data_IF_231126876720
#
_entry.id   IF_231126876720
#
_cell.length_a   1.000
_cell.length_b   1.000
_cell.length_c   1.000
_cell.angle_alpha   90.00
_cell.angle_beta   90.00
_cell.angle_gamma   90.00
#
_symmetry.space_group_name_H-M   'P 1'
#
loop_
_entity.id
_entity.type
_entity.pdbx_description
1 polymer ?
#
# COMPACT_ATOMS: atom_id res chain seq x y z
N UNK A 1 -0.47 -18.55 -17.09
CA UNK A 1 -0.32 -19.26 -15.68
C UNK A 1 1.08 -18.41 -15.42
N UNK A 2 0.77 -17.77 -14.30
CA UNK A 2 1.34 -16.21 -14.20
C UNK A 2 2.20 -17.34 -12.54
N UNK A 3 3.50 -17.60 -12.62
CA UNK A 3 3.71 -18.35 -11.80
C UNK A 3 4.78 -16.86 -10.83
N UNK A 4 4.24 -16.75 -9.60
CA UNK A 4 4.70 -15.62 -9.12
C UNK A 4 6.44 -16.19 -8.58
N UNK A 5 7.83 -15.62 -8.67
CA UNK A 5 8.89 -16.96 -8.24
C UNK A 5 8.88 -16.41 -6.67
N UNK A 6 9.65 -17.66 -6.16
CA UNK A 6 9.63 -18.00 -4.83
C UNK A 6 10.75 -16.58 -4.42
N UNK A 7 9.81 -15.76 -3.18
CA UNK A 7 10.19 -14.86 -2.14
C UNK A 7 11.69 -14.84 -1.33
N UNK A 8 12.67 -14.66 -1.88
CA UNK A 8 13.58 -14.77 -0.87
C UNK A 8 13.79 -14.18 0.56
N UNK A 9 14.18 -14.86 1.35
CA UNK A 9 14.36 -14.22 2.79
C UNK A 9 14.86 -12.88 3.51
N UNK A 10 15.90 -12.16 2.13
CA UNK A 10 15.70 -10.85 2.27
C UNK A 10 14.68 -9.72 2.15
N UNK A 11 13.62 -10.66 1.38
CA UNK A 11 12.79 -9.75 0.88
C UNK A 11 11.46 -9.75 1.97
N UNK A 12 11.25 -11.04 2.84
CA UNK A 12 10.37 -10.47 4.47
C UNK A 12 10.93 -10.19 5.36
N UNK A 13 12.42 -9.71 5.25
CA UNK A 13 12.78 -9.23 6.29
C UNK A 13 12.57 -7.29 6.14
N UNK A 14 13.04 -7.13 4.58
CA UNK A 14 12.37 -5.70 4.17
C UNK A 14 10.90 -5.12 4.68
N UNK A 15 10.23 -6.17 4.10
CA UNK A 15 8.66 -6.03 4.57
C UNK A 15 8.36 -6.15 5.74
N UNK A 16 8.89 -7.14 6.77
CA UNK A 16 8.61 -6.97 7.67
C UNK A 16 9.22 -5.48 8.76
N UNK A 17 9.85 -5.01 7.97
CA UNK A 17 10.40 -4.07 8.53
C UNK A 17 9.44 -2.63 8.48
N UNK A 18 9.40 -2.66 6.88
CA UNK A 18 8.34 -1.60 6.21
C UNK A 18 6.95 -1.54 7.06
N UNK A 19 6.57 -2.65 7.48
CA UNK A 19 5.51 -3.40 8.24
C UNK A 19 5.01 -2.43 9.92
N UNK A 20 6.56 -2.74 10.41
CA UNK A 20 6.65 -2.45 12.00
C UNK A 20 6.90 -1.24 11.72
N UNK A 21 7.99 -0.50 11.08
CA UNK A 21 8.00 1.53 10.09
C UNK A 21 6.90 1.98 10.72
N UNK A 22 5.77 1.60 9.87
CA UNK A 22 4.27 2.24 9.75
C UNK A 22 3.87 2.12 11.48
N UNK A 23 3.41 0.97 11.68
CA UNK A 23 2.99 0.69 13.04
C UNK A 23 3.49 1.29 14.28
N UNK A 24 5.01 1.93 13.92
CA UNK A 24 5.81 2.56 14.95
C UNK A 24 5.46 3.93 14.89
N UNK A 25 5.26 4.22 13.59
CA UNK A 25 5.92 6.08 13.50
C UNK A 25 4.20 6.60 13.10
N UNK A 26 3.54 5.78 12.77
CA UNK A 26 2.08 6.35 12.72
C UNK A 26 0.85 6.18 13.19
N UNK A 27 0.02 6.50 12.73
CA UNK A 27 -1.39 6.12 13.59
C UNK A 27 -2.06 4.98 12.57
N UNK A 28 -1.99 3.67 12.68
CA UNK A 28 -3.02 2.81 11.87
C UNK A 28 -4.28 3.02 11.89
N UNK A 29 -4.76 2.97 10.55
CA UNK A 29 -6.09 3.06 9.93
C UNK A 29 -6.84 1.47 10.42
N UNK A 30 -7.16 1.66 12.03
CA UNK A 30 -7.77 0.70 12.44
C UNK A 30 -9.00 0.79 12.02
N UNK A 31 -9.81 1.41 11.23
CA UNK A 31 -11.12 1.24 10.70
C UNK A 31 -11.35 1.11 9.40
N UNK A 32 -10.81 -0.11 8.62
CA UNK A 32 -11.02 -0.39 7.51
C UNK A 32 -12.80 -0.48 7.58
N UNK A 33 -13.43 -0.12 6.75
CA UNK A 33 -15.33 -0.25 7.15
C UNK A 33 -15.50 -1.53 7.36
N UNK A 34 -16.59 -2.27 8.37
CA UNK A 34 -16.93 -3.41 8.90
C UNK A 34 -17.45 -4.05 7.93
N UNK A 35 -17.71 -3.21 6.84
CA UNK A 35 -18.22 -4.08 5.19
C UNK A 35 -16.31 -3.91 4.18
N UNK A 36 -15.56 -4.39 4.66
CA UNK A 36 -14.63 -4.39 3.53
C UNK A 36 -14.89 -5.36 2.63
N UNK A 37 -15.39 -6.52 3.17
CA UNK A 37 -15.41 -7.47 1.59
C UNK A 37 -16.98 -7.26 0.86
N UNK A 38 -17.65 -6.51 1.58
CA UNK A 38 -19.02 -6.39 0.62
C UNK A 38 -18.49 -5.51 -0.56
N UNK A 39 -17.53 -4.39 0.01
CA UNK A 39 -16.88 -3.40 -0.70
C UNK A 39 -16.26 -4.52 -1.74
N UNK A 40 -14.94 -5.07 -1.73
CA UNK A 40 -14.23 -6.06 -2.40
C UNK A 40 -15.19 -6.48 -3.22
N UNK A 41 -15.95 -7.35 -2.88
CA UNK A 41 -17.13 -8.16 -3.89
C UNK A 41 -18.02 -7.33 -4.84
N UNK A 42 -17.77 -5.99 -4.73
CA UNK A 42 -18.59 -4.84 -5.86
C UNK A 42 -17.41 -4.73 -6.98
N UNK A 43 -16.42 -4.51 -6.34
CA UNK A 43 -14.92 -4.03 -7.58
C UNK A 43 -13.98 -4.97 -7.93
N UNK A 44 -14.11 -6.61 -7.15
CA UNK A 44 -13.16 -7.95 -7.70
C UNK A 44 -13.79 -9.26 -7.19
N UNK A 45 -14.90 -9.23 -8.57
CA UNK A 45 -15.51 -10.12 -8.49
C UNK A 45 -14.99 -11.47 -8.75
N UNK A 46 -13.83 -11.79 -8.75
CA UNK A 46 -12.39 -12.34 -8.99
C UNK A 46 -11.90 -13.06 -7.75
N UNK A 47 -12.58 -12.33 -6.62
CA UNK A 47 -11.16 -12.07 -5.58
C UNK A 47 -12.30 -13.58 -4.15
N UNK A 48 -11.87 -14.05 -4.00
CA UNK A 48 -12.37 -15.37 -3.44
C UNK A 48 -12.08 -15.10 -2.11
N UNK A 49 -12.89 -14.83 -1.40
CA UNK A 49 -13.18 -14.27 0.19
C UNK A 49 -14.09 -15.29 1.10
N UNK A 50 -13.43 -15.57 1.88
CA UNK A 50 -14.11 -17.12 2.73
C UNK A 50 -14.84 -15.97 3.78
N UNK A 51 -16.05 -16.85 4.59
CA UNK A 51 -16.29 -15.50 6.07
C UNK A 51 -15.74 -14.99 7.07
N UNK A 52 -14.59 -16.04 7.15
CA UNK A 52 -13.93 -15.56 8.27
C UNK A 52 -12.51 -14.84 7.55
N UNK A 53 -12.18 -14.39 6.35
CA UNK A 53 -10.99 -13.53 6.08
C UNK A 53 -11.00 -12.22 6.62
N UNK A 54 -9.92 -12.19 7.45
CA UNK A 54 -9.68 -11.01 8.24
C UNK A 54 -9.16 -9.96 7.82
N UNK A 55 -9.68 -8.30 7.82
CA UNK A 55 -9.88 -7.18 6.44
C UNK A 55 -8.42 -6.68 6.32
N UNK A 56 -7.05 -7.70 7.27
CA UNK A 56 -5.81 -7.59 6.88
C UNK A 56 -4.93 -8.37 5.82
N UNK A 57 -5.95 -9.98 6.26
CA UNK A 57 -5.66 -10.51 5.24
C UNK A 57 -6.23 -10.00 3.39
N UNK A 58 -7.75 -9.49 3.68
CA UNK A 58 -8.16 -9.01 2.53
C UNK A 58 -6.93 -7.76 1.75
N UNK A 59 -6.79 -7.22 2.60
CA UNK A 59 -5.60 -5.72 1.81
C UNK A 59 -4.24 -6.38 2.04
N UNK A 60 -3.29 -7.60 2.28
CA UNK A 60 -2.75 -7.97 1.62
C UNK A 60 -2.92 -9.01 0.47
N UNK A 61 -4.49 -9.18 0.25
CA UNK A 61 -4.41 -9.77 -0.77
C UNK A 61 -4.76 -9.30 -2.03
N UNK A 62 -5.23 -7.80 -1.94
CA UNK A 62 -5.38 -6.84 -2.64
C UNK A 62 -3.11 -5.68 -3.36
N UNK A 63 -2.80 -6.40 -2.23
CA UNK A 63 -1.26 -5.97 -2.22
C UNK A 63 -0.71 -4.94 -1.19
N UNK A 64 -2.05 -4.37 -0.53
CA UNK A 64 -1.77 -3.31 0.67
C UNK A 64 -1.19 -3.46 1.49
N UNK A 65 0.22 -3.39 2.04
CA UNK A 65 0.97 -4.00 3.02
C UNK A 65 0.44 -3.40 4.56
N UNK A 66 0.07 -2.14 4.91
CA UNK A 66 -0.13 -1.41 5.47
C UNK A 66 -1.01 0.10 4.95
N UNK A 67 -2.19 0.42 6.04
CA UNK A 67 -2.39 1.88 5.99
C UNK A 67 -2.53 2.57 7.32
N UNK A 68 -1.96 3.86 7.15
CA UNK A 68 -1.38 4.58 7.58
C UNK A 68 -2.05 6.10 7.47
N UNK A 69 -1.77 6.65 8.80
CA UNK A 69 -2.74 7.89 8.84
C UNK A 69 -2.12 9.18 9.07
N UNK A 70 -1.55 10.21 7.79
CA UNK A 70 -0.50 11.50 7.84
C UNK A 70 -1.59 12.45 8.17
N UNK A 71 -1.15 13.39 8.95
CA UNK A 71 -2.66 14.45 8.80
C UNK A 71 -4.02 14.03 8.82
N UNK A 72 -4.43 14.51 7.87
CA UNK A 72 -5.92 13.93 7.87
C UNK A 72 -6.17 12.55 6.84
N UNK A 73 -5.03 12.53 5.84
CA UNK A 73 -5.18 11.90 5.17
C UNK A 73 -4.76 10.53 5.40
N UNK A 74 -5.50 9.23 4.97
CA UNK A 74 -5.37 8.04 4.98
C UNK A 74 -4.62 7.28 3.91
N UNK A 75 -3.29 6.70 3.86
CA UNK A 75 -2.45 6.28 3.13
C UNK A 75 -2.20 4.95 2.82
N UNK A 76 -2.68 4.20 1.84
CA UNK A 76 -2.04 2.88 1.64
C UNK A 76 -1.03 2.83 1.15
N UNK A 77 -0.34 2.10 1.85
CA UNK A 77 1.18 1.78 1.90
C UNK A 77 1.44 0.06 0.65
N UNK A 78 1.98 0.15 0.09
CA UNK A 78 2.48 -1.18 -0.74
C UNK A 78 4.23 -0.84 -0.60
N UNK A 79 4.72 -2.10 -1.20
CA UNK A 79 6.32 -2.11 -1.55
C UNK A 79 6.67 -2.63 -2.82
N UNK A 80 7.91 -1.56 -3.59
CA UNK A 80 8.00 -2.56 -4.49
C UNK A 80 10.14 -2.40 -4.54
N UNK A 81 10.57 -3.78 -4.72
CA UNK A 81 11.64 -3.56 -5.11
C UNK A 81 12.49 -2.76 -5.87
N UNK A 82 12.13 -3.16 -6.69
CA UNK A 82 12.47 -2.09 -8.03
C UNK A 82 10.94 -1.60 -9.13
N UNK A 83 12.01 -0.61 -10.05
CA UNK A 83 11.03 0.03 -10.62
C UNK A 83 10.13 -0.56 -11.68
N UNK A 84 10.44 -2.14 -12.13
CA UNK A 84 9.55 -2.76 -12.99
C UNK A 84 8.19 -2.82 -12.31
N UNK A 85 8.55 -3.45 -10.82
CA UNK A 85 7.28 -3.80 -10.15
C UNK A 85 6.79 -2.44 -9.47
N UNK A 86 7.03 -1.70 -9.44
CA UNK A 86 6.55 -0.16 -9.06
C UNK A 86 5.84 -0.33 -9.79
N UNK A 87 6.44 0.58 -11.14
CA UNK A 87 5.43 0.40 -12.72
C UNK A 87 4.11 -0.25 -12.56
N UNK A 88 4.32 -1.45 -12.65
CA UNK A 88 3.43 -2.78 -12.71
C UNK A 88 2.46 -2.61 -11.58
N UNK A 89 2.46 -1.98 -10.61
CA UNK A 89 1.87 -1.42 -9.43
C UNK A 89 1.19 0.04 -9.92
N UNK A 90 1.43 0.59 -10.23
CA UNK A 90 1.17 1.81 -10.61
C UNK A 90 -0.66 1.32 -11.90
N UNK A 91 0.30 0.79 -12.68
CA UNK A 91 -0.73 0.01 -13.67
C UNK A 91 -2.08 -0.52 -12.94
N UNK A 92 -2.00 -1.24 -11.94
CA UNK A 92 -2.75 -1.73 -11.19
C UNK A 92 -3.53 -1.34 -10.04
N UNK A 93 -2.91 -0.04 -9.28
CA UNK A 93 -3.87 0.72 -8.87
C UNK A 93 -4.55 1.99 -8.92
N UNK A 94 -4.34 2.38 -10.29
CA UNK A 94 -4.63 3.58 -10.73
C UNK A 94 -5.53 3.61 -11.79
N UNK A 95 -6.28 2.39 -11.75
CA UNK A 95 -7.43 1.92 -11.92
C UNK A 95 -9.10 2.35 -11.11
N UNK A 96 -9.91 2.64 -12.12
CA UNK A 96 -11.19 3.57 -11.31
C UNK A 96 -11.63 2.39 -10.39
N UNK A 97 -11.50 1.02 -10.75
CA UNK A 97 -12.33 0.02 -9.68
C UNK A 97 -11.39 0.52 -8.60
N UNK A 98 -10.12 -0.34 -8.77
CA UNK A 98 -9.79 0.14 -7.37
C UNK A 98 -9.33 1.65 -6.50
N UNK A 99 -9.41 2.78 -7.73
CA UNK A 99 -9.44 4.22 -6.48
C UNK A 99 -11.16 3.90 -5.99
N UNK A 100 -12.40 3.41 -6.28
CA UNK A 100 -12.88 3.44 -5.81
C UNK A 100 -13.31 2.32 -4.72
N UNK A 101 -12.38 1.18 -4.92
CA UNK A 101 -12.58 0.51 -3.81
C UNK A 101 -12.09 1.37 -2.53
N UNK A 102 -10.82 1.82 -2.98
CA UNK A 102 -9.58 2.61 -2.30
C UNK A 102 -10.30 3.49 -1.00
N UNK A 103 -11.21 4.56 -1.94
CA UNK A 103 -11.94 5.65 -1.53
C UNK A 103 -13.62 4.75 -0.68
N UNK A 104 -14.05 3.67 -0.83
CA UNK A 104 -15.11 3.10 -0.26
C UNK A 104 -14.72 2.58 0.90
N UNK A 105 -13.48 2.23 1.05
CA UNK A 105 -12.61 1.34 2.43
C UNK A 105 -12.39 2.72 3.45
N UNK A 106 -12.39 3.76 2.85
CA UNK A 106 -11.85 5.10 3.86
C UNK A 106 -10.10 6.08 3.20
N UNK A 107 -9.81 5.06 2.26
CA UNK A 107 -8.58 5.43 2.16
C UNK A 107 -8.34 6.31 1.25
N UNK A 108 -7.50 7.61 1.39
CA UNK A 108 -7.88 8.99 0.15
C UNK A 108 -6.41 8.41 -0.70
N UNK A 109 -5.45 8.15 -0.72
CA UNK A 109 -4.09 8.15 -1.48
C UNK A 109 -3.69 6.44 -1.45
N UNK A 110 -2.86 6.24 -2.38
CA UNK A 110 -1.57 5.14 -2.32
C UNK A 110 -0.55 5.05 -2.65
N UNK A 111 0.57 4.66 -1.99
CA UNK A 111 1.58 5.35 -1.77
C UNK A 111 2.75 3.49 -2.30
N UNK A 112 3.06 3.49 -3.45
CA UNK A 112 3.89 2.51 -3.58
C UNK A 112 5.54 2.80 -2.90
N UNK A 113 6.27 2.56 -1.97
CA UNK A 113 7.33 2.52 -1.66
C UNK A 113 8.44 1.87 -2.62
N UNK A 114 9.25 2.86 -3.32
CA UNK A 114 10.27 1.88 -3.89
C UNK A 114 11.64 1.85 -2.64
N UNK A 115 11.89 0.62 -2.24
CA UNK A 115 12.76 0.22 -1.55
C UNK A 115 13.88 -0.45 -1.94
N UNK A 116 15.30 0.35 -1.87
CA UNK A 116 16.45 -0.02 -2.11
C UNK A 116 16.47 -1.53 -0.48
N UNK A 117 16.80 -2.12 -0.71
CA UNK A 117 17.64 -3.87 0.14
C UNK A 117 18.44 -3.48 0.76
N UNK A 118 19.41 -2.71 0.30
CA UNK A 118 20.98 -2.03 0.62
C UNK A 118 20.83 -0.79 1.69
N UNK A 119 19.65 -0.31 1.63
CA UNK A 119 19.65 1.06 2.44
C UNK A 119 18.73 0.72 3.83
N UNK A 120 19.62 1.24 5.01
CA UNK A 120 18.97 1.57 5.90
C UNK A 120 18.71 2.59 5.88
N UNK A 121 16.84 3.04 5.72
CA UNK A 121 15.91 4.09 5.59
C UNK A 121 15.91 4.36 7.25
N UNK A 122 15.88 5.75 7.23
CA UNK A 122 15.29 6.14 8.46
C UNK A 122 13.52 6.88 8.16
N UNK A 123 12.88 7.35 9.52
CA UNK A 123 11.83 7.95 9.49
C UNK A 123 11.87 9.63 8.56
N UNK A 124 13.36 10.19 8.68
CA UNK A 124 13.36 11.44 7.53
C UNK A 124 13.05 10.97 6.18
N UNK A 125 13.98 9.88 5.65
CA UNK A 125 13.74 9.70 4.56
C UNK A 125 12.18 9.79 3.94
N UNK A 126 11.12 9.08 4.23
CA UNK A 126 9.70 9.08 4.20
C UNK A 126 9.50 10.28 4.25
N UNK A 127 9.54 10.95 5.69
CA UNK A 127 8.83 12.14 5.77
C UNK A 127 9.01 13.61 4.90
N UNK A 128 10.54 13.75 4.52
CA UNK A 128 11.56 14.42 3.05
C UNK A 128 10.76 14.20 2.07
N UNK A 129 10.41 13.49 1.44
CA UNK A 129 9.99 12.51 0.30
C UNK A 129 8.18 13.45 0.37
N UNK A 130 7.90 12.82 1.39
CA UNK A 130 6.41 13.03 1.43
C UNK A 130 5.77 14.72 1.61
N UNK A 131 7.04 15.50 2.32
CA UNK A 131 6.76 17.09 2.15
C UNK A 131 6.69 17.21 0.86
N UNK A 132 8.07 16.94 -0.24
CA UNK A 132 7.49 17.48 -1.55
C UNK A 132 6.78 17.16 -2.33
N UNK A 133 6.04 16.17 -1.63
CA UNK A 133 4.48 15.18 -2.50
C UNK A 133 3.62 16.36 -2.11
N UNK A 134 3.62 16.83 -0.77
CA UNK A 134 2.38 18.03 -0.17
C UNK A 134 2.18 18.91 -0.79
N UNK A 135 3.46 19.63 -1.30
CA UNK A 135 3.79 20.71 -2.09
C UNK A 135 3.28 20.36 -3.75
N UNK A 136 3.14 19.44 -3.82
CA UNK A 136 2.07 19.09 -5.87
C UNK A 136 0.96 19.71 -5.74
N UNK A 137 0.90 20.56 -6.55
CA UNK A 137 -0.86 21.24 -6.88
C UNK A 137 -1.39 19.80 -6.96
N UNK A 138 -1.20 19.19 -7.99
CA UNK A 138 -1.88 18.29 -8.74
C UNK A 138 -1.14 16.66 -7.84
N UNK A 139 -1.70 16.30 -7.05
CA UNK A 139 -1.05 15.10 -6.06
C UNK A 139 -2.03 13.94 -6.88
N UNK A 140 -0.92 13.10 -7.69
CA UNK A 140 -1.85 11.52 -8.07
C UNK A 140 -2.37 11.05 -6.97
N UNK A 141 -3.45 10.09 -7.09
CA UNK A 141 -3.77 9.22 -6.47
C UNK A 141 -3.25 8.00 -5.91
N UNK A 142 -2.49 7.69 -6.73
CA UNK A 142 -1.13 6.60 -6.91
C UNK A 142 -0.11 6.97 -6.89
N UNK A 143 0.93 6.73 -6.37
CA UNK A 143 2.40 7.56 -6.58
C UNK A 143 3.64 6.41 -6.29
N UNK A 144 4.51 6.52 -6.78
CA UNK A 144 5.85 5.90 -6.41
C UNK A 144 6.64 7.14 -5.45
N UNK A 145 6.74 6.59 -4.47
CA UNK A 145 7.65 7.32 -3.35
C UNK A 145 8.72 6.70 -3.83
N UNK A 146 9.75 6.80 -4.11
CA UNK A 146 11.67 6.31 -4.52
C UNK A 146 12.06 6.99 -3.07
N UNK A 147 12.56 5.45 -2.19
CA UNK A 147 13.61 5.43 -1.14
C UNK A 147 14.71 4.99 -1.65
N UNK A 148 15.05 5.46 -2.76
CA UNK A 148 16.53 4.68 -3.66
C UNK A 148 17.46 6.01 -2.67
#
# INVERSE_FOLDING_TARGET
MITIPNKNKQDAALLQWVKNFAVTNYHQVNFLRKNVKEIASKYFQNLQLSEDTDPEQLLNSLGILSAISLGDEKIAWSVAENRSQADAMIEQYNTPAYSSFRKAIGIDSHWILLVNPELMFTLQDLYEAHMDLLELEDKPECIIVSLL
#
